data_IF_859934398976
#
_entry.id   IF_859934398976
#
_cell.length_a   1.000
_cell.length_b   1.000
_cell.length_c   1.000
_cell.angle_alpha   90.00
_cell.angle_beta   90.00
_cell.angle_gamma   90.00
#
_symmetry.space_group_name_H-M   'P 1'
#
loop_
_entity.id
_entity.type
_entity.pdbx_description
1 polymer ?
#
# COMPACT_ATOMS: atom_id res chain seq x y z
N UNK A 1 -13.50 13.67 -3.51
CA UNK A 1 -12.49 13.18 -4.53
C UNK A 1 -11.67 12.33 -3.97
N UNK A 2 -11.73 11.17 -4.65
CA UNK A 2 -11.21 9.91 -5.18
C UNK A 2 -9.49 10.20 -4.90
N UNK A 3 -9.35 11.40 -6.09
CA UNK A 3 -7.80 11.28 -6.47
C UNK A 3 -7.49 13.24 -5.94
N UNK A 4 -6.77 13.42 -5.83
CA UNK A 4 -6.14 15.06 -4.86
C UNK A 4 -4.74 15.24 -5.80
N UNK A 5 -4.23 16.46 -6.71
CA UNK A 5 -3.05 16.19 -7.02
C UNK A 5 -2.27 17.52 -6.33
N UNK A 6 -1.31 16.79 -6.16
CA UNK A 6 -0.11 18.02 -5.00
C UNK A 6 0.93 18.30 -6.38
N UNK A 7 0.69 19.98 -6.60
CA UNK A 7 1.94 20.29 -7.38
C UNK A 7 3.17 20.41 -7.12
N UNK A 8 3.80 19.52 -7.19
CA UNK A 8 5.05 19.80 -6.16
C UNK A 8 6.30 19.62 -7.41
N UNK A 9 6.97 20.24 -7.78
CA UNK A 9 8.34 19.35 -8.36
C UNK A 9 9.49 19.13 -7.92
N UNK A 10 9.65 19.19 -6.15
CA UNK A 10 10.43 18.94 -5.08
C UNK A 10 10.22 19.83 -4.07
N UNK A 11 11.29 19.01 -2.73
CA UNK A 11 10.35 18.99 -1.25
C UNK A 11 10.23 20.26 -0.90
N UNK A 12 11.22 20.96 -0.93
CA UNK A 12 11.20 22.68 -0.61
C UNK A 12 9.65 23.65 -1.49
N UNK A 13 8.91 22.59 -1.92
CA UNK A 13 7.51 23.68 -1.94
C UNK A 13 6.49 23.43 -1.51
N UNK A 14 6.51 22.72 -0.51
CA UNK A 14 5.21 22.31 0.89
C UNK A 14 5.55 23.19 1.87
N UNK A 15 4.58 24.21 1.47
CA UNK A 15 3.82 24.82 2.52
C UNK A 15 2.72 24.03 3.74
N UNK A 16 2.48 24.76 4.63
CA UNK A 16 1.80 24.44 5.75
C UNK A 16 0.13 24.30 5.11
N UNK A 17 -0.36 24.96 4.29
CA UNK A 17 -1.56 25.10 3.73
C UNK A 17 -1.85 23.68 2.56
N UNK A 18 -0.79 23.45 1.98
CA UNK A 18 -0.43 22.53 1.27
C UNK A 18 -0.43 21.56 2.07
N UNK A 19 0.49 21.18 3.20
CA UNK A 19 0.29 19.52 3.72
C UNK A 19 -0.71 19.96 4.23
N UNK A 20 -1.31 21.01 4.86
CA UNK A 20 -3.24 20.29 5.60
C UNK A 20 -3.73 19.71 4.63
N UNK A 21 -4.54 20.71 3.32
CA UNK A 21 -4.83 19.94 2.11
C UNK A 21 -4.65 18.69 1.87
N UNK A 22 -3.15 18.89 1.57
CA UNK A 22 -2.69 17.24 1.21
C UNK A 22 -3.05 15.67 2.59
N UNK A 23 -3.09 16.37 3.68
CA UNK A 23 -3.36 15.22 5.25
C UNK A 23 -4.90 14.68 4.79
N UNK A 24 -5.45 16.48 4.75
CA UNK A 24 -7.18 16.06 5.08
C UNK A 24 -7.24 15.11 4.26
N UNK A 25 -6.74 15.37 2.76
CA UNK A 25 -7.51 14.36 1.75
C UNK A 25 -6.88 13.06 1.89
N UNK A 26 -5.64 12.77 1.96
CA UNK A 26 -5.33 11.51 2.67
C UNK A 26 -6.26 10.37 3.27
N UNK A 27 -6.38 11.40 4.55
CA UNK A 27 -7.11 10.75 5.66
C UNK A 27 -8.63 10.42 5.22
N UNK A 28 -8.96 11.66 4.35
CA UNK A 28 -10.20 11.81 3.72
C UNK A 28 -10.72 10.18 2.46
N UNK A 29 -9.78 9.38 2.44
CA UNK A 29 -9.46 8.69 1.60
C UNK A 29 -8.98 8.84 -0.07
N UNK A 30 -8.54 9.99 -0.39
CA UNK A 30 -8.37 10.36 -1.41
C UNK A 30 -6.89 10.06 -1.79
N UNK A 31 -6.11 9.02 -2.78
CA UNK A 31 -5.16 8.91 -3.27
C UNK A 31 -4.45 10.07 -4.01
N UNK A 32 -3.23 10.44 -3.69
CA UNK A 32 -2.44 11.64 -3.58
C UNK A 32 -1.61 11.71 -5.19
N UNK A 33 -1.40 12.47 -5.87
CA UNK A 33 -0.90 12.34 -7.26
C UNK A 33 0.12 13.07 -7.07
N UNK A 34 1.46 13.04 -7.53
CA UNK A 34 2.50 13.78 -7.49
C UNK A 34 2.98 14.08 -9.20
N UNK A 35 2.17 14.76 -9.97
CA UNK A 35 2.33 14.70 -11.31
C UNK A 35 3.60 15.09 -11.85
N UNK A 36 4.24 16.57 -11.05
CA UNK A 36 5.35 17.50 -11.26
C UNK A 36 6.70 16.78 -10.23
N UNK A 37 6.57 15.32 -9.38
CA UNK A 37 7.58 15.08 -8.69
C UNK A 37 7.57 13.66 -9.45
N UNK A 38 8.94 13.31 -9.79
CA UNK A 38 9.32 11.61 -10.22
C UNK A 38 10.79 11.51 -8.79
N UNK A 39 10.73 9.79 -9.12
CA UNK A 39 12.26 9.06 -8.78
C UNK A 39 12.77 9.07 -9.58
N UNK A 40 13.78 9.68 -9.66
CA UNK A 40 14.91 9.81 -10.94
C UNK A 40 15.83 8.63 -10.22
N UNK A 41 15.78 7.96 -11.51
CA UNK A 41 16.65 7.17 -11.86
C UNK A 41 17.88 6.93 -12.20
N UNK A 42 19.47 6.64 -11.34
CA UNK A 42 20.21 6.37 -12.71
C UNK A 42 20.38 5.59 -13.59
N UNK A 43 21.23 5.57 -14.83
CA UNK A 43 21.63 5.07 -16.07
C UNK A 43 21.92 4.03 -15.95
N UNK A 44 22.21 3.63 -14.55
CA UNK A 44 22.88 1.85 -14.48
C UNK A 44 21.29 1.25 -13.55
N UNK A 45 20.32 2.09 -13.10
CA UNK A 45 19.16 1.44 -12.98
C UNK A 45 18.03 1.41 -13.86
N UNK A 46 18.19 2.58 -14.87
CA UNK A 46 17.37 2.05 -16.08
C UNK A 46 17.76 1.09 -16.89
N UNK A 47 18.96 1.35 -17.08
CA UNK A 47 19.30 0.54 -17.74
C UNK A 47 18.78 -1.47 -17.40
N UNK A 48 19.01 -1.34 -16.14
CA UNK A 48 18.59 -2.82 -15.09
C UNK A 48 16.65 -3.14 -15.60
N UNK A 49 16.05 -2.02 -15.75
CA UNK A 49 14.54 -1.97 -15.58
C UNK A 49 14.46 -2.60 -17.18
N UNK A 50 14.89 -1.64 -18.00
CA UNK A 50 14.71 -1.50 -19.61
C UNK A 50 15.03 -2.96 -20.12
N UNK A 51 16.03 -3.70 -19.76
CA UNK A 51 16.67 -5.33 -19.74
C UNK A 51 15.95 -5.84 -19.40
N UNK A 52 15.00 -6.08 -18.13
CA UNK A 52 13.86 -6.98 -18.18
C UNK A 52 14.59 -8.13 -17.46
N UNK A 53 15.59 -7.88 -16.67
CA UNK A 53 16.06 -9.17 -15.70
C UNK A 53 15.32 -9.43 -14.61
N UNK A 54 14.43 -8.06 -13.91
CA UNK A 54 13.56 -9.10 -13.02
C UNK A 54 12.59 -9.84 -13.08
N UNK A 55 12.26 -9.50 -14.59
CA UNK A 55 11.04 -10.31 -15.18
C UNK A 55 10.98 -12.10 -14.70
N UNK A 56 12.06 -12.18 -14.89
CA UNK A 56 12.40 -13.69 -14.79
C UNK A 56 12.56 -14.56 -13.66
N UNK A 57 12.65 -13.75 -12.49
CA UNK A 57 13.29 -14.06 -11.24
C UNK A 57 12.50 -14.12 -9.71
N UNK A 58 10.86 -13.42 -9.67
CA UNK A 58 10.22 -13.46 -8.69
C UNK A 58 9.20 -12.89 -9.24
N UNK A 59 8.25 -12.80 -8.60
CA UNK A 59 6.61 -12.56 -8.64
C UNK A 59 7.04 -10.93 -7.68
N UNK A 60 7.46 -10.38 -7.02
CA UNK A 60 8.44 -9.03 -6.42
C UNK A 60 9.26 -9.39 -5.96
N UNK A 61 10.54 -8.36 -5.74
CA UNK A 61 11.18 -8.19 -5.09
C UNK A 61 11.20 -7.51 -4.15
N UNK A 62 11.96 -7.55 -2.67
CA UNK A 62 11.21 -6.56 -1.76
C UNK A 62 12.77 -6.45 -0.79
N UNK A 63 13.19 -5.04 -0.46
CA UNK A 63 14.22 -4.66 0.59
C UNK A 63 13.82 -5.06 1.91
N UNK A 64 14.50 -5.54 2.81
CA UNK A 64 14.34 -5.04 4.33
C UNK A 64 15.34 -3.69 4.75
N UNK A 65 14.61 -2.54 5.02
CA UNK A 65 15.72 -2.07 5.22
C UNK A 65 16.44 -1.85 6.86
N UNK A 66 15.87 -2.86 7.64
CA UNK A 66 16.29 -3.16 8.94
C UNK A 66 17.80 -4.24 8.41
N UNK A 67 18.14 -4.78 7.79
CA UNK A 67 18.64 -5.90 7.52
C UNK A 67 19.79 -5.41 5.99
N UNK A 68 19.45 -4.51 5.72
CA UNK A 68 20.24 -4.14 4.19
C UNK A 68 19.75 -5.07 3.39
N UNK A 69 18.91 -5.91 2.78
CA UNK A 69 18.50 -7.06 2.31
C UNK A 69 17.60 -6.91 1.23
N UNK A 70 17.97 -7.44 -0.10
CA UNK A 70 17.17 -7.39 -0.96
C UNK A 70 16.65 -9.84 -1.07
N UNK A 71 15.26 -9.89 -0.95
CA UNK A 71 15.03 -10.93 -1.11
C UNK A 71 13.88 -11.23 -2.77
N UNK A 72 13.35 -12.15 -3.36
CA UNK A 72 12.81 -12.56 -4.60
C UNK A 72 13.27 -12.15 -4.94
N UNK A 73 14.58 -12.54 -5.73
CA UNK A 73 15.50 -11.97 -7.13
C UNK A 73 16.35 -12.96 -7.07
N UNK A 74 16.96 -13.58 -8.31
CA UNK A 74 18.07 -14.63 -8.38
C UNK A 74 19.12 -13.57 -9.41
N UNK A 75 18.61 -12.26 -9.06
CA UNK A 75 20.06 -11.85 -9.88
C UNK A 75 20.98 -11.52 -8.53
N UNK A 76 22.04 -11.78 -9.34
CA UNK A 76 23.56 -11.83 -8.41
C UNK A 76 24.62 -10.62 -9.05
N UNK A 77 25.73 -11.06 -8.11
CA UNK A 77 27.07 -9.96 -8.08
C UNK A 77 26.23 -8.20 -8.36
N UNK A 78 26.64 -7.30 -9.19
CA UNK A 78 26.65 -6.09 -9.58
C UNK A 78 25.48 -5.93 -9.71
N UNK A 79 24.74 -6.49 -10.51
CA UNK A 79 23.45 -6.33 -11.09
C UNK A 79 22.28 -6.11 -9.75
N UNK A 80 22.16 -7.35 -8.63
CA UNK A 80 21.43 -7.48 -7.45
C UNK A 80 21.72 -6.15 -6.23
N UNK A 81 23.71 -5.84 -6.65
CA UNK A 81 23.63 -4.53 -5.77
C UNK A 81 23.19 -3.29 -6.27
N UNK A 82 22.71 -3.26 -7.96
CA UNK A 82 22.44 -2.14 -8.32
C UNK A 82 20.61 -2.30 -7.76
N UNK A 83 20.24 -3.00 -7.99
CA UNK A 83 18.30 -3.20 -7.70
C UNK A 83 18.21 -2.76 -6.13
N UNK A 84 19.39 -3.64 -5.32
CA UNK A 84 18.98 -3.33 -3.55
C UNK A 84 19.54 -1.83 -3.71
N UNK A 85 20.62 -0.47 -4.54
CA UNK A 85 20.74 0.50 -3.97
C UNK A 85 19.65 1.32 -4.70
N UNK A 86 18.77 0.79 -5.83
CA UNK A 86 18.14 1.16 -5.91
C UNK A 86 16.37 1.44 -5.34
N UNK A 87 16.34 0.32 -4.62
CA UNK A 87 15.00 -0.18 -3.45
C UNK A 87 15.41 0.80 -2.59
N UNK A 88 16.46 1.09 -1.99
CA UNK A 88 16.87 1.72 -0.79
C UNK A 88 17.17 3.29 -0.89
N UNK A 89 17.66 3.64 -2.47
CA UNK A 89 17.55 4.94 -2.32
C UNK A 89 15.78 5.91 -2.98
N UNK A 90 14.87 4.96 -2.72
CA UNK A 90 13.43 4.51 -3.42
C UNK A 90 12.56 4.80 -2.02
N UNK A 91 13.39 4.43 -0.96
CA UNK A 91 13.17 4.13 0.40
C UNK A 91 13.03 5.40 1.29
N UNK A 92 14.52 5.59 0.94
CA UNK A 92 15.07 7.01 1.71
C UNK A 92 13.80 8.09 0.94
N UNK A 93 13.63 8.57 -0.26
CA UNK A 93 13.46 9.21 -1.24
C UNK A 93 11.76 9.28 -0.98
N UNK A 94 11.12 8.54 -0.43
CA UNK A 94 9.70 8.50 -0.29
C UNK A 94 9.78 8.88 1.19
N UNK A 95 10.46 7.79 2.09
CA UNK A 95 10.42 9.19 3.49
C UNK A 95 10.46 10.54 3.17
N UNK A 96 11.70 10.83 3.02
CA UNK A 96 11.87 12.53 3.07
C UNK A 96 10.17 13.05 2.54
N UNK A 97 9.82 12.64 1.11
CA UNK A 97 8.59 12.76 1.10
C UNK A 97 7.34 12.97 1.73
N UNK A 98 7.04 11.92 2.57
CA UNK A 98 6.12 11.58 3.62
C UNK A 98 6.44 12.93 5.00
N UNK A 99 7.18 12.65 5.12
CA UNK A 99 8.12 13.40 6.36
C UNK A 99 8.01 15.16 6.20
N UNK A 100 7.99 15.36 4.67
CA UNK A 100 7.49 17.32 4.39
C UNK A 100 5.84 17.29 4.04
N UNK A 101 5.27 16.42 3.48
CA UNK A 101 3.90 16.21 3.19
C UNK A 101 2.82 16.16 4.10
N UNK A 102 3.35 15.31 5.06
CA UNK A 102 2.48 14.62 6.18
C UNK A 102 3.23 15.03 7.79
N UNK A 103 3.79 16.43 8.24
CA UNK A 103 4.69 16.67 9.09
C UNK A 103 3.97 16.29 10.39
N UNK A 104 3.05 16.17 10.59
CA UNK A 104 2.31 15.41 12.06
C UNK A 104 2.65 13.89 12.20
N UNK A 105 2.25 13.34 10.77
CA UNK A 105 2.80 11.88 11.15
C UNK A 105 4.47 11.52 11.49
N UNK A 106 5.12 12.54 11.56
CA UNK A 106 6.92 12.30 11.69
C UNK A 106 7.24 11.62 13.07
N UNK A 107 6.71 11.55 13.75
CA UNK A 107 6.71 10.93 15.58
C UNK A 107 6.28 9.20 15.39
N UNK A 108 5.39 8.91 14.72
CA UNK A 108 4.20 7.91 14.20
C UNK A 108 4.77 7.01 13.20
N UNK A 109 5.65 7.52 12.33
CA UNK A 109 5.92 6.69 11.02
C UNK A 109 6.66 5.86 11.27
N UNK A 110 6.56 4.59 11.11
CA UNK A 110 7.48 3.53 10.67
C UNK A 110 7.95 3.19 9.58
N UNK A 111 8.84 2.57 8.92
CA UNK A 111 9.26 2.57 7.46
C UNK A 111 9.43 1.19 7.69
N UNK A 112 8.43 0.15 6.49
CA UNK A 112 8.64 -0.73 6.08
C UNK A 112 9.63 -1.36 5.21
N UNK A 113 8.68 -2.28 4.19
CA UNK A 113 9.80 -3.11 3.53
C UNK A 113 9.79 -1.93 1.93
N UNK A 114 10.71 -1.72 1.30
CA UNK A 114 10.25 -1.75 -0.56
C UNK A 114 10.28 -2.38 -1.11
N UNK A 115 9.32 -2.20 -1.91
CA UNK A 115 8.78 -3.62 -3.23
C UNK A 115 9.42 -3.49 -4.38
N UNK A 116 9.84 -3.73 -5.20
CA UNK A 116 9.77 -3.51 -6.96
C UNK A 116 9.31 -4.77 -7.45
N UNK A 117 8.30 -4.43 -8.11
CA UNK A 117 7.17 -5.24 -9.20
C UNK A 117 7.56 -5.02 -10.98
N UNK A 118 8.49 -5.68 -10.92
CA UNK A 118 8.82 -6.06 -12.22
C UNK A 118 7.80 -6.46 -13.30
N UNK A 119 7.03 -7.38 -12.91
CA UNK A 119 6.26 -8.37 -13.78
C UNK A 119 5.19 -7.70 -14.25
N UNK A 120 4.78 -7.42 -15.65
CA UNK A 120 3.29 -7.02 -16.11
C UNK A 120 2.12 -7.48 -15.28
N UNK A 121 1.42 -7.18 -14.68
CA UNK A 121 0.07 -7.84 -14.28
C UNK A 121 -0.62 -8.07 -14.88
N UNK A 122 -1.42 -7.51 -16.05
CA UNK A 122 -2.04 -8.29 -16.86
C UNK A 122 -2.09 -9.37 -17.11
N UNK A 123 -3.17 -10.34 -17.34
CA UNK A 123 -2.76 -11.96 -17.69
C UNK A 123 -2.25 -12.58 -16.98
N UNK A 124 -2.32 -12.35 -15.27
CA UNK A 124 -1.50 -12.96 -14.56
C UNK A 124 -2.60 -14.03 -13.72
N UNK A 125 -2.34 -15.15 -13.91
CA UNK A 125 -3.09 -16.46 -13.14
C UNK A 125 -2.80 -16.32 -11.44
N UNK A 126 -3.39 -16.28 -11.00
CA UNK A 126 -3.64 -16.12 -9.30
C UNK A 126 -4.67 -16.77 -8.44
N UNK A 127 -4.18 -17.36 -7.57
CA UNK A 127 -5.58 -17.80 -6.73
C UNK A 127 -6.17 -16.20 -6.20
N UNK A 128 -7.20 -16.51 -5.85
CA UNK A 128 -8.53 -15.33 -5.94
C UNK A 128 -7.93 -14.20 -4.66
N UNK A 129 -7.09 -14.85 -3.75
CA UNK A 129 -7.41 -14.38 -2.43
C UNK A 129 -5.70 -13.37 -2.97
N UNK A 130 -5.05 -13.86 -3.94
CA UNK A 130 -3.71 -13.16 -4.19
C UNK A 130 -4.11 -12.27 -5.41
N UNK A 131 -5.29 -12.27 -5.82
CA UNK A 131 -5.59 -11.39 -7.16
C UNK A 131 -5.86 -10.31 -7.28
N UNK A 132 -4.70 -9.68 -7.14
CA UNK A 132 -4.93 -8.05 -7.08
C UNK A 132 -5.42 -7.17 -7.95
N UNK A 133 -5.82 -8.05 -9.33
CA UNK A 133 -6.93 -7.16 -9.92
C UNK A 133 -8.57 -7.19 -9.75
N UNK A 134 -8.63 -8.00 -8.19
CA UNK A 134 -9.58 -7.44 -7.46
C UNK A 134 -9.33 -6.54 -6.40
N UNK A 135 -10.35 -5.50 -6.60
CA UNK A 135 -10.76 -4.92 -5.08
C UNK A 135 -10.71 -4.83 -4.40
N UNK A 136 -9.54 -4.32 -3.47
CA UNK A 136 -9.65 -4.87 -1.80
C UNK A 136 -8.77 -3.70 -0.92
N UNK A 137 -8.87 -3.65 0.24
CA UNK A 137 -8.19 -2.99 1.11
C UNK A 137 -6.88 -3.95 1.68
N UNK A 138 -5.69 -3.62 2.28
CA UNK A 138 -4.35 -4.12 2.12
C UNK A 138 -5.14 -4.91 3.68
N UNK A 139 -4.79 -6.01 3.97
CA UNK A 139 -4.55 -6.94 5.21
C UNK A 139 -3.49 -7.99 5.26
N UNK A 140 -2.57 -7.69 5.87
CA UNK A 140 -1.68 -9.11 5.93
C UNK A 140 -2.01 -10.19 6.92
N UNK A 141 -2.17 -11.22 6.39
CA UNK A 141 -2.28 -12.95 7.09
C UNK A 141 -1.32 -13.19 8.09
N UNK A 142 0.02 -12.91 7.43
CA UNK A 142 1.25 -13.21 8.74
C UNK A 142 2.18 -12.12 9.47
N UNK A 143 1.72 -10.84 8.80
CA UNK A 143 2.23 -9.73 9.44
C UNK A 143 1.25 -8.40 10.24
N UNK A 144 0.59 -8.93 10.54
CA UNK A 144 -0.90 -8.18 11.36
C UNK A 144 -0.16 -7.04 11.85
N UNK A 145 -1.28 -5.89 11.86
CA UNK A 145 -0.88 -4.11 11.84
C UNK A 145 -1.16 -3.45 13.09
N UNK A 146 -2.13 -4.35 13.70
CA UNK A 146 -2.90 -3.89 15.47
C UNK A 146 -3.32 -2.47 15.63
N UNK A 147 -3.86 -2.27 14.06
CA UNK A 147 -4.28 -1.08 14.27
C UNK A 147 -3.69 -0.09 13.26
N UNK A 148 -2.61 0.06 13.56
CA UNK A 148 -1.70 0.98 12.76
C UNK A 148 -1.84 1.36 10.91
N UNK A 149 -2.20 2.00 10.73
CA UNK A 149 -2.67 2.28 9.00
C UNK A 149 -1.31 1.98 7.93
N UNK A 150 -1.53 1.11 6.77
CA UNK A 150 -1.14 1.02 5.73
C UNK A 150 -0.98 2.43 5.11
N UNK A 151 0.22 2.92 4.84
CA UNK A 151 0.11 4.15 4.35
C UNK A 151 1.27 3.57 3.02
N UNK A 152 0.90 3.81 1.81
CA UNK A 152 1.90 3.19 0.31
C UNK A 152 2.25 4.59 0.07
N UNK A 153 3.77 4.63 -0.93
CA UNK A 153 4.12 5.38 -1.68
C UNK A 153 4.80 4.77 -3.09
N UNK A 154 4.00 4.60 -4.02
CA UNK A 154 4.48 4.51 -5.09
C UNK A 154 4.80 5.24 -6.50
N UNK A 155 5.56 4.18 -7.38
CA UNK A 155 6.09 5.52 -8.11
C UNK A 155 5.91 4.54 -9.14
N UNK A 156 5.29 4.75 -10.38
CA UNK A 156 5.70 4.02 -12.50
C UNK A 156 7.22 4.49 -12.63
N UNK A 157 7.54 3.33 -12.36
CA UNK A 157 9.16 3.52 -13.19
C UNK A 157 9.24 3.16 -14.16
N UNK A 158 8.53 2.49 -14.89
CA UNK A 158 8.46 1.55 -16.30
C UNK A 158 9.08 2.67 -17.71
N UNK A 159 9.84 2.51 -18.65
CA UNK A 159 10.88 2.81 -19.00
C UNK A 159 10.55 2.70 -20.85
N UNK A 160 9.28 2.39 -21.00
CA UNK A 160 8.18 2.02 -21.94
C UNK A 160 7.15 2.65 -22.21
N UNK A 161 6.78 3.80 -21.42
CA UNK A 161 5.47 4.30 -21.65
C UNK A 161 4.21 3.51 -21.10
N UNK A 162 4.88 2.20 -20.56
CA UNK A 162 3.48 1.80 -19.80
C UNK A 162 2.46 2.12 -18.60
N UNK A 163 1.24 2.83 -18.60
CA UNK A 163 0.76 3.08 -17.44
C UNK A 163 0.27 2.43 -16.66
N UNK A 164 1.10 2.69 -15.33
CA UNK A 164 0.00 1.73 -14.48
C UNK A 164 -1.73 1.62 -14.03
N UNK A 165 -2.50 0.58 -14.08
CA UNK A 165 -3.96 1.48 -13.93
C UNK A 165 -4.80 0.80 -12.93
N UNK A 166 -5.16 1.67 -12.20
CA UNK A 166 -5.73 1.35 -11.04
C UNK A 166 -7.48 1.47 -10.95
N UNK A 167 -8.22 0.85 -10.33
CA UNK A 167 -9.69 1.11 -10.07
C UNK A 167 -9.68 1.00 -8.18
N UNK A 168 -10.00 2.01 -8.33
CA UNK A 168 -10.33 2.52 -6.58
C UNK A 168 -12.35 2.65 -6.76
N UNK A 169 -12.33 1.50 -5.39
CA UNK A 169 -13.43 1.72 -5.07
C UNK A 169 -14.43 2.62 -4.18
N UNK A 170 -15.40 2.52 -3.69
CA UNK A 170 -16.19 3.52 -2.60
C UNK A 170 -15.29 3.90 -1.75
N UNK A 171 -16.05 4.46 -0.57
CA UNK A 171 -15.41 5.31 0.94
C UNK A 171 -15.19 3.45 1.55
N UNK A 172 -14.19 3.98 2.76
CA UNK A 172 -14.38 2.93 3.47
C UNK A 172 -15.19 2.12 4.26
N UNK A 173 -16.45 2.96 4.59
CA UNK A 173 -17.37 2.83 5.68
C UNK A 173 -18.38 2.14 4.57
N UNK A 174 -18.89 2.45 3.69
CA UNK A 174 -19.62 2.09 2.96
C UNK A 174 -19.10 0.80 2.31
N UNK A 175 -17.84 0.55 1.66
CA UNK A 175 -16.96 -0.73 1.62
C UNK A 175 -17.40 -1.70 3.10
N UNK A 176 -17.36 -1.02 4.23
CA UNK A 176 -17.12 -1.94 5.04
C UNK A 176 -19.03 -2.57 5.59
N UNK A 177 -19.47 -1.27 5.70
CA UNK A 177 -21.01 -1.93 5.80
C UNK A 177 -21.89 -3.14 4.60
N UNK A 178 -21.10 -3.25 3.62
CA UNK A 178 -21.26 -4.17 2.35
C UNK A 178 -21.28 -5.32 3.12
N UNK A 179 -20.19 -5.56 4.00
CA UNK A 179 -19.76 -7.06 3.85
C UNK A 179 -19.92 -7.60 5.67
N UNK A 180 -20.43 -6.50 6.13
CA UNK A 180 -20.98 -6.42 7.48
C UNK A 180 -22.09 -7.08 8.00
N UNK A 181 -22.45 -8.29 8.96
CA UNK A 181 -21.54 -8.50 10.19
C UNK A 181 -20.36 -9.54 9.51
N UNK A 182 -18.99 -9.44 9.84
CA UNK A 182 -17.82 -10.00 9.67
C UNK A 182 -18.29 -11.76 10.33
N UNK A 183 -17.70 -12.67 9.85
CA UNK A 183 -17.52 -13.63 10.47
C UNK A 183 -16.40 -13.60 11.88
N UNK A 184 -16.87 -13.83 13.04
CA UNK A 184 -15.89 -13.74 14.27
C UNK A 184 -14.89 -14.89 14.03
N UNK A 185 -13.80 -14.87 14.46
CA UNK A 185 -12.92 -15.82 14.56
C UNK A 185 -13.26 -16.86 15.68
N UNK A 186 -12.59 -18.13 16.07
CA UNK A 186 -12.89 -18.59 16.72
C UNK A 186 -11.54 -18.26 18.29
N UNK A 187 -12.51 -18.39 19.69
CA UNK A 187 -11.67 -17.82 20.67
C UNK A 187 -10.25 -18.61 20.54
N UNK A 188 -9.06 -17.99 21.12
CA UNK A 188 -7.83 -18.22 21.22
C UNK A 188 -6.90 -18.77 19.93
N UNK A 189 -7.43 -18.92 18.26
CA UNK A 189 -7.11 -18.73 17.46
C UNK A 189 -6.02 -17.70 16.68
N UNK A 190 -5.92 -16.63 17.41
CA UNK A 190 -4.93 -15.89 17.33
C UNK A 190 -3.54 -16.05 18.31
N UNK A 191 -3.70 -16.73 19.35
CA UNK A 191 -2.52 -17.05 20.07
C UNK A 191 -2.15 -18.73 19.78
N UNK A 192 -3.36 -19.26 19.44
CA UNK A 192 -2.58 -20.65 18.79
C UNK A 192 -1.70 -20.53 17.49
N UNK A 193 -1.97 -19.41 16.52
CA UNK A 193 -1.54 -18.84 15.12
C UNK A 193 -0.03 -18.60 15.51
N UNK A 194 0.24 -17.35 16.61
CA UNK A 194 0.90 -17.24 17.03
C UNK A 194 2.00 -17.82 17.50
N UNK A 195 1.62 -18.87 18.38
CA UNK A 195 2.45 -19.54 19.07
C UNK A 195 3.14 -20.64 17.89
N UNK A 196 2.49 -21.32 16.99
CA UNK A 196 2.77 -21.48 15.89
C UNK A 196 3.64 -21.26 14.81
N UNK A 197 4.20 -19.70 15.42
CA UNK A 197 5.11 -19.14 13.97
C UNK A 197 4.29 -18.77 12.81
N UNK A 198 2.74 -18.73 12.95
CA UNK A 198 2.47 -18.59 11.44
C UNK A 198 1.61 -16.73 11.35
N UNK A 199 2.39 -16.35 12.74
CA UNK A 199 2.53 -14.96 12.38
C UNK A 199 3.39 -14.54 12.96
N UNK A 200 3.26 -12.85 12.40
CA UNK A 200 4.40 -12.73 13.38
C UNK A 200 4.14 -12.08 14.83
N UNK A 201 2.90 -11.27 15.11
CA UNK A 201 2.46 -11.59 16.02
C UNK A 201 1.33 -11.14 16.48
N UNK A 202 0.36 -11.55 17.36
CA UNK A 202 -1.30 -11.62 18.02
C UNK A 202 -1.78 -11.00 16.75
N UNK A 203 -2.89 -11.29 16.28
CA UNK A 203 -3.99 -11.07 15.79
C UNK A 203 -5.04 -10.12 16.62
N UNK A 204 -4.72 -8.98 16.26
CA UNK A 204 -5.94 -8.27 17.07
C UNK A 204 -7.34 -8.58 16.29
N UNK A 205 -8.72 -8.04 17.03
CA UNK A 205 -9.93 -8.37 16.68
C UNK A 205 -9.80 -7.27 15.36
N UNK A 206 -9.39 -6.41 14.95
CA UNK A 206 -9.36 -5.55 13.74
C UNK A 206 -8.54 -6.25 12.62
N UNK A 207 -7.29 -6.23 12.87
CA UNK A 207 -6.72 -7.44 12.11
C UNK A 207 -7.53 -8.50 11.26
N UNK A 208 -7.89 -9.48 11.90
CA UNK A 208 -9.63 -10.13 11.63
C UNK A 208 -10.65 -9.98 10.99
N UNK A 209 -10.64 -8.68 11.13
CA UNK A 209 -12.04 -8.23 10.43
C UNK A 209 -11.35 -7.25 8.96
N UNK A 210 -10.19 -7.06 9.48
CA UNK A 210 -9.70 -6.60 7.87
C UNK A 210 -9.64 -7.70 6.95
N UNK A 211 -8.98 -8.68 7.19
CA UNK A 211 -8.68 -10.00 6.63
C UNK A 211 -10.15 -10.33 6.20
N UNK A 212 -10.94 -10.39 6.76
CA UNK A 212 -12.36 -10.87 6.61
C UNK A 212 -13.09 -10.17 5.56
N UNK A 213 -12.68 -8.93 5.56
CA UNK A 213 -13.42 -7.63 4.58
C UNK A 213 -12.69 -7.56 3.04
N UNK A 214 -11.25 -7.87 3.63
CA UNK A 214 -10.36 -7.96 2.16
C UNK A 214 -10.79 -9.71 1.43
N UNK A 215 -11.14 -10.53 2.05
CA UNK A 215 -11.54 -11.83 1.69
C UNK A 215 -13.05 -12.09 1.12
N UNK A 216 -13.80 -11.27 1.73
CA UNK A 216 -15.03 -11.29 1.22
C UNK A 216 -15.08 -10.42 0.05
N UNK A 217 -14.53 -9.19 -0.01
CA UNK A 217 -14.86 -8.13 -1.30
C UNK A 217 -14.20 -9.21 -2.18
N UNK A 218 -12.85 -9.67 -2.56
CA UNK A 218 -11.88 -10.15 -3.62
C UNK A 218 -13.16 -11.50 -4.00
N UNK A 219 -14.37 -12.05 -3.18
CA UNK A 219 -14.72 -13.24 -3.15
C UNK A 219 -15.68 -12.74 -4.02
N UNK A 220 -16.34 -11.97 -3.87
CA UNK A 220 -17.61 -11.36 -3.98
C UNK A 220 -17.61 -10.81 -5.72
N UNK A 221 -17.91 -11.39 -6.92
CA UNK A 221 -17.78 -11.09 -8.17
C UNK A 221 -18.95 -10.16 -8.81
N UNK A 222 -19.99 -10.26 -7.50
CA UNK A 222 -21.15 -9.06 -8.06
C UNK A 222 -20.66 -7.68 -7.76
N UNK A 223 -20.20 -7.65 -6.31
CA UNK A 223 -20.15 -6.46 -5.65
C UNK A 223 -18.40 -5.80 -6.96
N UNK A 224 -17.74 -7.01 -6.96
CA UNK A 224 -16.67 -6.36 -7.91
C UNK A 224 -16.76 -6.06 -9.35
N UNK A 225 -18.28 -6.08 -10.14
CA UNK A 225 -18.77 -5.54 -11.24
C UNK A 225 -19.78 -4.32 -10.59
N UNK A 226 -20.28 -4.49 -10.22
CA UNK A 226 -21.38 -2.71 -9.62
C UNK A 226 -21.13 -2.54 -8.69
N UNK A 227 -20.49 -2.61 -7.89
CA UNK A 227 -19.53 -1.71 -6.83
C UNK A 227 -19.44 -0.24 -7.44
N UNK A 228 -19.47 1.22 -6.93
CA UNK A 228 -18.92 2.21 -7.68
C UNK A 228 -17.42 2.31 -7.75
N UNK A 229 -16.91 2.63 -9.14
CA UNK A 229 -15.71 2.82 -9.34
C UNK A 229 -15.06 3.96 -10.10
N UNK A 230 -13.81 3.94 -9.69
CA UNK A 230 -13.09 5.26 -10.53
C UNK A 230 -11.82 4.75 -10.95
N UNK A 231 -11.22 4.57 -12.00
CA UNK A 231 -9.97 4.17 -13.25
C UNK A 231 -8.88 5.41 -12.96
N UNK A 232 -8.02 5.12 -12.61
CA UNK A 232 -6.79 6.12 -12.38
C UNK A 232 -5.64 5.18 -13.42
N UNK A 233 -5.13 6.40 -14.33
CA UNK A 233 -3.72 5.53 -14.92
C UNK A 233 -2.85 6.62 -14.75
N UNK A 234 -1.60 5.70 -14.01
CA UNK A 234 -0.73 6.45 -13.38
C UNK A 234 0.58 6.09 -14.35
N UNK A 235 1.38 7.08 -15.08
CA UNK A 235 2.13 7.53 -16.54
C UNK A 235 3.57 7.04 -15.88
N UNK A 236 3.58 6.47 -16.79
CA UNK A 236 5.71 6.83 -15.94
C UNK A 236 6.10 8.25 -15.49
N UNK A 237 7.29 7.78 -14.66
CA UNK A 237 7.62 9.03 -13.52
C UNK A 237 6.26 9.34 -12.55
N UNK A 238 5.47 8.91 -12.86
CA UNK A 238 4.13 9.58 -11.61
C UNK A 238 4.42 8.48 -10.12
N UNK A 239 4.42 9.80 -9.15
CA UNK A 239 4.18 9.15 -7.60
C UNK A 239 2.88 9.36 -7.31
N UNK A 240 2.40 8.85 -6.51
CA UNK A 240 1.35 8.71 -6.06
C UNK A 240 1.48 8.36 -4.61
N UNK A 241 0.69 8.34 -3.15
CA UNK A 241 0.66 8.00 -2.16
C UNK A 241 -0.75 7.49 -1.67
N UNK A 242 -1.10 6.65 -1.18
CA UNK A 242 -2.41 6.16 -0.48
C UNK A 242 -2.56 5.51 0.82
N UNK A 243 -3.53 5.56 1.50
CA UNK A 243 -3.79 4.56 2.35
C UNK A 243 -4.42 3.33 1.87
N UNK A 244 -3.72 2.30 1.42
CA UNK A 244 -3.99 1.36 0.68
C UNK A 244 -4.77 -0.09 2.30
N UNK A 245 -4.84 0.10 3.26
CA UNK A 245 -6.00 -0.25 3.97
C UNK A 245 -7.24 0.41 4.29
N UNK A 246 -7.50 1.62 3.95
CA UNK A 246 -8.57 2.54 3.90
C UNK A 246 -9.58 2.67 2.34
N UNK A 247 -8.34 2.76 1.36
CA UNK A 247 -9.09 2.56 0.10
C UNK A 247 -8.95 1.41 -0.76
N UNK A 248 -10.35 1.33 -0.87
CA UNK A 248 -10.26 -0.45 -1.89
C UNK A 248 -9.65 -0.30 -3.28
N UNK A 249 -8.63 -0.73 -3.20
CA UNK A 249 -7.98 -0.92 -4.87
C UNK A 249 -7.65 -1.94 -5.67
N UNK A 250 -7.86 -2.04 -6.98
CA UNK A 250 -7.53 -2.80 -7.64
C UNK A 250 -6.06 -2.20 -8.72
N UNK A 251 -5.42 -3.19 -9.00
CA UNK A 251 -4.06 -2.84 -9.94
C UNK A 251 -4.87 -3.91 -11.25
N UNK A 252 -4.79 -3.07 -12.57
CA UNK A 252 -5.81 -3.78 -14.07
C UNK A 252 -4.59 -4.04 -14.31
N UNK A 253 -3.90 -3.22 -14.87
CA UNK A 253 -2.73 -3.46 -15.56
C UNK A 253 -1.38 -2.48 -15.07
N UNK A 254 -0.20 -2.88 -15.72
CA UNK A 254 1.16 -2.59 -15.64
C UNK A 254 2.21 -3.37 -14.98
N UNK A 255 3.44 -2.98 -15.26
CA UNK A 255 4.87 -3.27 -14.98
C UNK A 255 5.75 -2.46 -13.90
N UNK A 256 6.94 -2.63 -13.54
CA UNK A 256 7.97 -1.93 -13.16
C UNK A 256 7.51 -0.75 -12.28
N UNK A 257 7.14 -1.10 -11.25
CA UNK A 257 6.40 -0.60 -10.59
C UNK A 257 7.34 -0.28 -8.84
N UNK A 258 7.75 0.64 -8.22
CA UNK A 258 8.35 0.66 -7.06
C UNK A 258 7.25 1.26 -5.90
N UNK A 259 7.45 0.34 -4.86
CA UNK A 259 6.33 0.55 -3.77
C UNK A 259 7.22 0.74 -2.33
N UNK A 260 7.09 1.75 -1.49
CA UNK A 260 7.23 1.66 -0.18
C UNK A 260 6.21 2.06 0.73
N UNK A 261 6.00 0.44 2.16
CA UNK A 261 4.74 0.73 2.90
C UNK A 261 5.71 1.42 4.26
N UNK A 262 4.98 2.59 4.66
CA UNK A 262 4.91 2.59 5.94
C UNK A 262 3.57 2.35 7.02
N UNK A 263 3.98 2.10 8.05
CA UNK A 263 3.29 2.10 9.53
C UNK A 263 2.67 3.47 9.64
N UNK A 264 1.35 3.71 10.22
CA UNK A 264 1.44 5.48 10.80
C UNK A 264 0.45 5.03 12.39
N UNK A 265 1.00 5.38 13.27
CA UNK A 265 0.34 4.87 14.28
C UNK A 265 -1.12 6.21 14.26
N UNK A 266 -2.51 5.79 14.47
CA UNK A 266 -3.84 6.24 14.05
C UNK A 266 -3.82 7.38 14.93
N UNK A 267 -3.06 7.82 15.88
CA UNK A 267 -3.22 8.97 16.92
C UNK A 267 -2.29 10.57 16.24
N UNK A 268 -1.03 9.93 14.98
CA UNK A 268 -0.66 11.06 14.44
C UNK A 268 -1.42 11.59 13.43
N UNK A 269 -3.29 10.87 13.49
CA UNK A 269 -3.74 11.73 12.02
C UNK A 269 -4.76 13.08 13.03
N UNK A 270 -4.99 13.92 11.98
CA UNK A 270 -5.48 14.86 12.01
C UNK A 270 -7.07 14.48 12.69
N UNK A 271 -7.72 13.47 11.78
CA UNK A 271 -8.57 13.15 12.05
C UNK A 271 -8.71 11.32 12.38
N UNK A 272 -8.00 10.96 13.66
CA UNK A 272 -8.54 9.31 13.48
C UNK A 272 -9.66 9.06 13.69
N UNK A 273 -10.61 9.84 13.55
CA UNK A 273 -12.05 8.82 13.49
C UNK A 273 -12.81 8.52 11.73
N UNK A 274 -11.65 8.93 10.88
CA UNK A 274 -11.98 8.19 9.84
C UNK A 274 -10.83 7.17 9.73
N UNK A 275 -10.00 6.49 10.29
CA UNK A 275 -9.28 5.23 10.30
C UNK A 275 -10.26 4.05 10.04
N UNK A 276 -9.30 3.41 9.26
CA UNK A 276 -10.58 2.00 9.45
C UNK A 276 -10.64 1.64 10.65
N UNK A 277 -9.83 1.68 11.80
CA UNK A 277 -10.06 1.01 13.29
C UNK A 277 -10.98 1.28 14.29
N UNK A 278 -11.07 2.97 13.94
CA UNK A 278 -11.90 4.04 14.49
C UNK A 278 -13.30 3.86 14.09
N UNK A 279 -13.81 3.25 12.73
CA UNK A 279 -14.69 3.27 11.56
C UNK A 279 -15.52 1.31 12.45
N UNK A 280 -14.55 0.50 11.85
CA UNK A 280 -14.98 -0.47 12.49
C UNK A 280 -15.23 -1.11 14.16
N UNK A 281 -14.12 -0.01 15.08
CA UNK A 281 -14.75 0.08 16.43
C UNK A 281 -16.17 0.65 16.57
N UNK A 282 -16.69 1.58 15.89
CA UNK A 282 -17.79 1.89 15.90
C UNK A 282 -19.16 0.81 15.24
N UNK A 283 -19.05 0.62 14.28
CA UNK A 283 -19.52 -0.79 13.99
C UNK A 283 -19.73 -1.70 14.91
N UNK A 284 -18.53 -2.19 15.39
CA UNK A 284 -18.97 -3.38 16.17
C UNK A 284 -18.96 -2.78 17.42
N UNK A 285 -19.13 -1.54 17.97
CA UNK A 285 -19.95 -1.31 19.49
C UNK A 285 -18.43 -1.78 20.69
N UNK A 286 -17.52 -1.67 20.47
CA UNK A 286 -16.19 -2.06 20.72
C UNK A 286 -15.33 -1.81 20.87
N UNK A 287 -14.14 -2.03 21.35
CA UNK A 287 -12.44 -1.72 20.84
C UNK A 287 -11.89 -2.46 19.93
N UNK A 288 -11.67 -2.23 19.25
CA UNK A 288 -11.40 -3.63 17.74
C UNK A 288 -9.28 -4.19 18.07
N UNK A 289 -8.36 -2.54 18.85
CA UNK A 289 -7.37 -3.00 18.78
C UNK A 289 -7.27 -3.90 20.14
N UNK A 290 -7.90 -4.44 20.25
CA UNK A 290 -7.86 -5.92 21.76
C UNK A 290 -7.39 -7.35 20.54
N UNK A 291 -6.27 -7.91 21.21
CA UNK A 291 -6.35 -9.28 20.71
C UNK A 291 -7.43 -10.01 20.84
N UNK A 292 -7.05 -10.55 19.53
CA UNK A 292 -8.74 -11.63 19.02
C UNK A 292 -8.99 -12.57 19.69
#
# INVERSE_FOLDING_TARGET
>A
MMLEQIEIAGLAGVDAALAQRATLALEGGAVLQFPALSFALKPEEAALIRAGHAEGTAKNVSYDPAKGEIKGTALEGAVRKTLMGMMRRYGEFTEALVRTVLPAYASGLTRARTSFRPVEISGRVRSWRQDDTRRHVDAFPSSPVQGRRILRVFANVDQNGTPRRWRVGPDFEAYAQEFWPLKTPLPGAASLRHLLGLTKARRSHYDEAMLALHDAAKRDMGWQRTAPAQEFSFLPGHVWMVYTDQVAHAVLSGRNALEQTFLVEPECMQVPERAPLSVLSRMAGKDMRCPA
#
